data_IF_776357424200
#
_entry.id   IF_776357424200
#
_cell.length_a   1.000
_cell.length_b   1.000
_cell.length_c   1.000
_cell.angle_alpha   90.00
_cell.angle_beta   90.00
_cell.angle_gamma   90.00
#
_symmetry.space_group_name_H-M   'P 1'
#
loop_
_entity.id
_entity.type
_entity.pdbx_description
1 polymer ?
#
# COMPACT_ATOMS: atom_id res chain seq x y z
N UNK A 1 -5.31 -18.70 0.95
CA UNK A 1 -6.44 -17.60 0.93
C UNK A 1 -7.82 -18.44 1.51
N UNK A 2 -8.45 -18.67 2.75
CA UNK A 2 -9.42 -18.99 3.06
C UNK A 2 -10.67 -18.41 2.27
N UNK A 3 -11.37 -19.17 2.23
CA UNK A 3 -12.71 -18.72 0.98
C UNK A 3 -13.84 -18.59 2.03
N UNK A 4 -14.21 -17.56 2.69
CA UNK A 4 -15.46 -17.23 3.07
C UNK A 4 -16.58 -17.06 2.36
N UNK A 5 -17.85 -17.31 2.94
CA UNK A 5 -20.00 -17.52 2.11
C UNK A 5 -20.08 -16.29 3.30
N UNK A 6 -20.65 -15.23 2.56
CA UNK A 6 -21.25 -13.98 3.39
C UNK A 6 -22.75 -14.50 2.47
N UNK A 7 -23.48 -13.93 3.60
CA UNK A 7 -25.35 -13.68 3.15
C UNK A 7 -25.50 -12.14 2.60
N UNK A 8 -24.60 -10.92 2.67
CA UNK A 8 -24.86 -10.16 2.17
C UNK A 8 -23.12 -9.04 1.93
N UNK A 9 -23.48 -8.27 1.15
CA UNK A 9 -22.73 -7.22 0.67
C UNK A 9 -21.80 -6.81 1.62
N UNK A 10 -23.01 -6.17 2.39
CA UNK A 10 -22.39 -5.39 3.83
C UNK A 10 -22.01 -6.05 4.88
N UNK A 11 -22.29 -7.69 5.22
CA UNK A 11 -21.16 -8.53 6.09
C UNK A 11 -20.08 -8.74 5.44
N UNK A 12 -20.21 -8.92 4.09
CA UNK A 12 -18.52 -8.68 3.50
C UNK A 12 -17.89 -7.76 3.48
N UNK A 13 -18.64 -6.33 3.52
CA UNK A 13 -17.47 -4.82 3.61
C UNK A 13 -17.15 -5.00 5.75
N UNK A 14 -18.36 -5.54 6.46
CA UNK A 14 -18.02 -5.44 7.51
C UNK A 14 -16.60 -6.35 8.41
N UNK A 15 -16.64 -7.04 7.36
CA UNK A 15 -15.40 -8.62 7.33
C UNK A 15 -14.06 -8.15 6.67
N UNK A 16 -14.09 -7.12 5.95
CA UNK A 16 -12.79 -6.37 5.79
C UNK A 16 -11.59 -5.83 6.59
N UNK A 17 -12.74 -5.55 7.71
CA UNK A 17 -12.22 -4.19 9.06
C UNK A 17 -11.83 -5.09 10.20
N UNK A 18 -10.85 -5.27 10.82
CA UNK A 18 -10.92 -5.96 12.00
C UNK A 18 -10.67 -4.53 13.42
N UNK A 19 -12.22 -4.33 13.38
CA UNK A 19 -12.50 -3.30 14.82
C UNK A 19 -11.17 -3.99 15.72
N UNK A 20 -11.13 -4.58 16.27
CA UNK A 20 -10.77 -4.84 17.58
C UNK A 20 -8.89 -5.55 17.41
N UNK A 21 -8.26 -4.59 16.78
CA UNK A 21 -6.74 -5.08 16.51
C UNK A 21 -6.33 -5.72 17.88
N UNK A 22 -5.11 -6.91 17.90
CA UNK A 22 -4.42 -7.06 18.77
C UNK A 22 -3.11 -6.64 18.45
N UNK A 23 -1.80 -7.39 19.37
CA UNK A 23 -0.68 -7.23 18.94
C UNK A 23 -0.33 -8.40 17.52
N UNK A 24 -1.21 -9.52 17.38
CA UNK A 24 -0.83 -10.29 16.43
C UNK A 24 -1.44 -9.76 15.48
N UNK A 25 -2.43 -9.26 14.96
CA UNK A 25 -2.57 -8.28 13.95
C UNK A 25 -1.64 -7.44 13.40
N UNK A 26 -1.55 -6.31 14.61
CA UNK A 26 0.20 -5.47 14.13
C UNK A 26 1.23 -6.13 13.65
N UNK A 27 1.49 -7.54 14.60
CA UNK A 27 2.69 -8.10 13.60
C UNK A 27 2.28 -8.49 12.22
N UNK A 28 1.05 -9.17 11.73
CA UNK A 28 0.94 -9.65 10.60
C UNK A 28 0.75 -8.71 9.73
N UNK A 29 0.70 -6.95 9.99
CA UNK A 29 0.13 -6.21 9.40
C UNK A 29 1.63 -5.73 9.06
N UNK A 30 2.86 -5.86 10.10
CA UNK A 30 3.86 -5.34 9.67
C UNK A 30 5.00 -6.15 8.72
N UNK A 31 4.70 -7.97 8.64
CA UNK A 31 4.82 -8.76 8.02
C UNK A 31 4.44 -8.20 6.37
N UNK A 32 3.30 -8.36 6.31
CA UNK A 32 2.87 -7.75 4.91
C UNK A 32 3.46 -6.70 4.22
N UNK A 33 3.74 -5.52 5.03
CA UNK A 33 4.74 -4.93 4.42
C UNK A 33 5.90 -4.77 4.11
N UNK A 34 6.82 -5.52 5.28
CA UNK A 34 8.02 -6.14 4.95
C UNK A 34 8.15 -7.04 4.00
N UNK A 35 6.97 -7.36 3.53
CA UNK A 35 7.20 -8.29 2.07
C UNK A 35 6.78 -7.70 0.80
N UNK A 36 6.07 -6.31 0.91
CA UNK A 36 5.67 -5.48 -0.06
C UNK A 36 7.09 -5.13 -0.72
N UNK A 37 7.56 -4.30 0.96
CA UNK A 37 8.81 -3.27 0.43
C UNK A 37 10.03 -4.44 -0.40
N UNK A 38 10.02 -5.97 -0.15
CA UNK A 38 11.19 -6.90 -0.85
C UNK A 38 10.40 -6.87 -2.22
N UNK A 39 8.79 -6.63 -2.44
CA UNK A 39 9.11 -6.98 -4.02
C UNK A 39 9.05 -6.01 -5.13
N UNK A 40 8.80 -4.60 -4.58
CA UNK A 40 8.42 -3.68 -4.56
C UNK A 40 9.37 -2.33 -4.17
N UNK A 41 10.74 -2.41 -3.93
CA UNK A 41 11.58 -1.23 -3.56
C UNK A 41 11.62 0.27 -3.79
N UNK A 42 10.39 0.25 -3.93
CA UNK A 42 10.15 1.75 -4.08
C UNK A 42 10.62 3.09 -2.88
N UNK A 43 11.74 4.06 -2.99
CA UNK A 43 11.91 4.86 -2.12
C UNK A 43 11.33 6.27 -2.58
N UNK A 44 10.44 6.88 -1.39
CA UNK A 44 9.67 7.77 -1.24
C UNK A 44 10.50 8.45 -1.30
N UNK A 45 11.03 10.24 -1.10
CA UNK A 45 11.49 10.87 -0.90
C UNK A 45 11.07 11.28 0.51
N UNK A 46 12.10 11.35 1.23
CA UNK A 46 12.30 11.99 2.97
C UNK A 46 11.66 13.41 2.76
N UNK A 47 10.52 13.75 4.04
CA UNK A 47 9.88 15.10 4.20
C UNK A 47 8.64 14.95 4.04
N UNK A 48 8.28 16.14 4.95
CA UNK A 48 7.02 16.57 5.07
C UNK A 48 6.63 17.71 3.44
N UNK A 49 5.48 16.80 2.85
CA UNK A 49 5.19 17.50 1.24
C UNK A 49 4.28 18.52 1.92
N UNK A 50 3.57 19.47 1.41
CA UNK A 50 2.50 20.56 1.10
C UNK A 50 1.82 20.53 -0.13
N UNK A 51 0.64 20.23 0.08
CA UNK A 51 -0.07 20.57 -1.63
C UNK A 51 -1.14 20.85 -1.13
N UNK A 52 -1.79 21.13 -2.38
CA UNK A 52 -3.42 22.76 -2.20
C UNK A 52 -4.50 21.54 -2.28
N UNK A 53 -4.00 20.36 -3.23
CA UNK A 53 -5.46 19.49 -3.10
C UNK A 53 -4.88 18.31 -3.04
N UNK A 54 -5.90 17.26 -2.86
CA UNK A 54 -5.44 15.61 -3.30
C UNK A 54 -4.66 15.27 -4.37
N UNK A 55 -5.43 16.01 -5.83
CA UNK A 55 -5.07 15.78 -7.17
C UNK A 55 -3.49 15.96 -7.40
N UNK A 56 -3.17 17.30 -6.73
CA UNK A 56 -1.60 17.46 -6.63
C UNK A 56 -0.62 16.51 -5.58
N UNK A 57 -1.32 15.79 -4.73
CA UNK A 57 -1.07 14.89 -3.84
C UNK A 57 -0.64 13.84 -4.68
N UNK A 58 -1.55 12.56 -5.87
CA UNK A 58 -1.94 11.79 -6.41
C UNK A 58 -0.70 12.29 -7.49
N UNK A 59 -0.40 13.18 -8.41
CA UNK A 59 0.33 13.56 -9.01
C UNK A 59 1.70 13.29 -9.15
N UNK A 60 1.89 14.19 -7.57
CA UNK A 60 3.58 14.16 -6.99
C UNK A 60 3.77 12.65 -6.86
N UNK A 61 3.17 11.52 -6.39
CA UNK A 61 3.07 10.37 -6.28
C UNK A 61 2.86 9.66 -7.59
N UNK A 62 2.69 9.99 -8.70
CA UNK A 62 2.09 8.88 -9.60
C UNK A 62 4.07 9.52 -10.61
N UNK A 63 4.44 10.54 -10.26
CA UNK A 63 5.78 10.96 -11.01
C UNK A 63 6.38 10.35 -11.11
N UNK A 64 6.80 9.93 -9.12
CA UNK A 64 7.97 9.16 -8.15
C UNK A 64 7.84 7.46 -8.49
N UNK A 65 6.79 6.98 -8.62
CA UNK A 65 6.52 5.61 -8.78
C UNK A 65 6.68 5.35 -10.31
N UNK A 66 6.71 6.29 -11.45
CA UNK A 66 6.87 6.67 -13.02
C UNK A 66 8.67 6.92 -12.77
N UNK A 67 9.20 7.39 -12.24
CA UNK A 67 10.73 7.77 -11.99
C UNK A 67 11.43 6.57 -11.55
N UNK A 68 10.60 5.62 -10.89
CA UNK A 68 11.40 4.37 -10.26
C UNK A 68 10.93 3.59 -11.02
N UNK A 69 10.21 3.66 -12.04
CA UNK A 69 9.50 1.92 -13.09
C UNK A 69 11.11 2.72 -14.08
N UNK A 70 11.12 4.00 -14.56
CA UNK A 70 12.15 4.44 -15.57
C UNK A 70 13.32 3.57 -14.80
N UNK A 71 14.09 3.74 -13.57
CA UNK A 71 15.12 3.41 -13.30
C UNK A 71 15.56 1.77 -12.83
N UNK A 72 14.32 1.07 -13.00
CA UNK A 72 14.17 -0.72 -13.27
C UNK A 72 14.86 -0.98 -14.39
N UNK A 73 13.55 -0.18 -15.26
CA UNK A 73 13.99 -0.47 -16.81
C UNK A 73 15.63 -0.28 -17.59
N UNK A 74 15.89 0.97 -17.05
CA UNK A 74 17.46 0.93 -17.00
C UNK A 74 18.36 0.09 -16.97
N UNK A 75 18.26 -0.71 -15.79
CA UNK A 75 19.04 -1.44 -14.86
C UNK A 75 19.14 -2.65 -15.82
N UNK A 76 17.69 -3.34 -16.25
CA UNK A 76 17.26 -4.25 -16.71
C UNK A 76 17.56 -4.38 -18.35
N UNK A 77 17.99 -3.39 -18.92
CA UNK A 77 18.42 -3.36 -20.62
C UNK A 77 19.74 -3.33 -20.54
#
# INVERSE_FOLDING_TARGET
MPIYKYKSFEEAEWALWNFHPDEAYFRKVADLWNFAGRLLPISYPKGIFKFRSMEEANKHRDQLELEHAKKIQDKNS
#
